data_IF_605098703204
#
_entry.id   IF_605098703204
#
_cell.length_a   1.000
_cell.length_b   1.000
_cell.length_c   1.000
_cell.angle_alpha   90.00
_cell.angle_beta   90.00
_cell.angle_gamma   90.00
#
_symmetry.space_group_name_H-M   'P 1'
#
loop_
_entity.id
_entity.type
_entity.pdbx_description
1 polymer ?
#
# COMPACT_ATOMS: atom_id res chain seq x y z
N UNK A 1 17.60 -17.93 9.39
CA UNK A 1 16.36 -17.14 9.02
C UNK A 1 15.16 -17.68 9.06
N UNK A 2 14.60 -17.37 10.38
CA UNK A 2 13.47 -18.11 10.87
C UNK A 2 12.15 -17.84 9.96
N UNK A 3 11.16 -19.17 9.37
CA UNK A 3 10.36 -18.60 8.87
C UNK A 3 9.42 -17.50 9.08
N UNK A 4 8.69 -16.93 7.92
CA UNK A 4 8.05 -15.63 8.21
C UNK A 4 6.36 -16.14 8.87
N UNK A 5 6.21 -16.58 9.76
CA UNK A 5 4.46 -17.10 10.23
C UNK A 5 3.43 -16.29 10.58
N UNK A 6 2.42 -16.19 9.80
CA UNK A 6 1.37 -15.56 10.17
C UNK A 6 0.49 -16.38 11.23
N UNK A 7 0.27 -15.55 11.64
CA UNK A 7 -0.60 -15.75 13.28
C UNK A 7 -1.90 -16.37 12.71
N UNK A 8 -2.35 -17.21 14.41
CA UNK A 8 -3.38 -18.12 14.27
C UNK A 8 -4.73 -16.62 14.19
N UNK A 9 -5.98 -16.81 13.75
CA UNK A 9 -6.77 -15.99 13.87
C UNK A 9 -6.99 -14.75 15.24
N UNK A 10 -6.68 -16.03 16.84
CA UNK A 10 -6.14 -15.19 18.05
C UNK A 10 -5.14 -14.37 18.02
N UNK A 11 -3.78 -14.70 17.44
CA UNK A 11 -2.89 -14.36 17.45
C UNK A 11 -2.79 -13.08 16.48
N UNK A 12 -3.68 -13.50 15.97
CA UNK A 12 -3.66 -12.08 14.70
C UNK A 12 -4.37 -10.85 15.10
N UNK A 13 -5.77 -11.29 15.82
CA UNK A 13 -6.31 -10.46 17.14
C UNK A 13 -5.50 -9.90 17.61
N UNK A 14 -4.74 -10.09 18.80
CA UNK A 14 -3.76 -9.61 19.47
C UNK A 14 -2.41 -9.01 19.04
N UNK A 15 -2.12 -9.64 17.72
CA UNK A 15 -1.18 -8.04 17.19
C UNK A 15 -1.71 -7.06 16.33
N UNK A 16 -2.86 -7.06 15.88
CA UNK A 16 -3.92 -5.86 15.60
C UNK A 16 -4.32 -5.40 16.92
N UNK A 17 -4.59 -5.64 17.95
CA UNK A 17 -4.91 -4.50 18.96
C UNK A 17 -3.31 -3.99 19.59
N UNK A 18 -2.19 -4.80 19.60
CA UNK A 18 -0.71 -4.27 19.78
C UNK A 18 -0.21 -3.47 19.08
N UNK A 19 -0.23 -3.61 17.72
CA UNK A 19 -0.07 -2.56 16.90
C UNK A 19 -1.01 -1.46 16.56
N UNK A 20 -2.01 -1.16 16.52
CA UNK A 20 -2.82 0.04 16.47
C UNK A 20 -3.46 0.37 17.29
N UNK A 21 -3.68 -0.21 18.56
CA UNK A 21 -4.51 0.29 19.63
C UNK A 21 -5.96 -0.20 19.97
N UNK A 22 -6.40 -0.70 18.47
CA UNK A 22 -8.07 -0.71 18.44
C UNK A 22 -8.38 -2.28 19.20
N UNK A 23 -8.90 -2.24 20.04
CA UNK A 23 -9.53 -3.28 20.98
C UNK A 23 -10.69 -3.55 20.25
N UNK A 24 -11.32 -3.28 19.24
CA UNK A 24 -13.05 -3.41 18.82
C UNK A 24 -12.49 -4.48 17.92
N UNK A 25 -11.11 -4.85 17.02
CA UNK A 25 -11.06 -5.99 16.29
C UNK A 25 -11.04 -7.56 16.98
N UNK A 26 -12.37 -8.34 16.21
CA UNK A 26 -12.85 -9.60 16.91
C UNK A 26 -11.86 -10.76 16.02
N UNK A 27 -12.41 -11.95 16.72
CA UNK A 27 -12.29 -13.02 16.21
C UNK A 27 -12.47 -13.58 15.07
N UNK A 28 -13.93 -13.11 14.61
CA UNK A 28 -15.01 -12.67 13.51
C UNK A 28 -14.40 -12.57 12.66
N UNK A 29 -13.73 -11.21 12.66
CA UNK A 29 -12.76 -10.04 11.63
C UNK A 29 -11.69 -10.60 11.13
N UNK A 30 -11.07 -11.38 12.19
CA UNK A 30 -9.66 -11.58 11.68
C UNK A 30 -10.04 -12.99 10.94
N UNK A 31 -10.86 -14.16 11.25
CA UNK A 31 -11.11 -15.09 10.47
C UNK A 31 -11.78 -14.73 8.85
N UNK A 32 -12.75 -13.41 8.79
CA UNK A 32 -13.20 -13.30 7.42
C UNK A 32 -11.75 -12.50 6.69
N UNK A 33 -10.97 -11.54 7.75
CA UNK A 33 -9.74 -10.89 6.54
C UNK A 33 -9.21 -12.32 6.37
N UNK A 34 -8.48 -13.05 6.69
CA UNK A 34 -7.60 -14.36 6.59
C UNK A 34 -8.29 -14.95 4.96
N UNK A 35 -9.57 -14.96 5.05
CA UNK A 35 -10.64 -15.42 4.22
C UNK A 35 -10.72 -14.34 2.51
N UNK A 36 -10.83 -13.44 3.08
CA UNK A 36 -10.73 -12.56 1.99
C UNK A 36 -9.09 -12.33 1.65
N UNK A 37 -7.88 -12.86 1.80
CA UNK A 37 -6.61 -12.30 2.05
C UNK A 37 -6.38 -13.71 1.19
N UNK A 38 -6.59 -14.86 1.53
CA UNK A 38 -6.49 -15.98 1.15
C UNK A 38 -7.13 -16.07 -0.37
N UNK A 39 -8.61 -15.67 -0.57
CA UNK A 39 -9.16 -15.41 -2.14
C UNK A 39 -8.34 -14.80 -2.82
N UNK A 40 -7.66 -13.69 -2.57
CA UNK A 40 -6.48 -12.84 -3.43
C UNK A 40 -5.13 -13.68 -3.34
N UNK A 41 -5.30 -14.63 -2.93
CA UNK A 41 -3.45 -15.53 -2.87
C UNK A 41 -2.70 -14.94 -2.42
N UNK A 42 -2.99 -13.33 -1.18
CA UNK A 42 -2.01 -13.10 -0.67
C UNK A 42 -1.18 -14.09 0.57
N UNK A 43 -2.09 -15.03 1.47
CA UNK A 43 -2.03 -16.17 2.41
C UNK A 43 -2.32 -17.33 1.61
N UNK A 44 -1.50 -18.14 2.73
CA UNK A 44 -1.94 -19.94 2.30
C UNK A 44 -2.13 -20.20 3.54
N UNK A 45 -3.00 -21.34 3.54
CA UNK A 45 -3.22 -21.92 4.67
C UNK A 45 -2.31 -23.41 4.55
N UNK A 46 -1.34 -23.76 5.11
CA UNK A 46 -1.11 -25.27 4.98
C UNK A 46 -1.09 -26.56 5.53
N UNK A 47 -1.57 -27.41 4.48
CA UNK A 47 -2.22 -28.50 4.92
C UNK A 47 -3.21 -28.21 5.97
N UNK A 48 -3.39 -28.94 7.12
CA UNK A 48 -4.22 -29.08 8.34
C UNK A 48 -3.62 -28.15 9.17
N UNK A 49 -3.14 -27.04 9.00
CA UNK A 49 -2.47 -25.91 10.05
C UNK A 49 -3.48 -24.48 10.59
N UNK A 50 -3.45 -24.67 11.48
CA UNK A 50 -3.92 -23.33 11.88
C UNK A 50 -3.39 -21.76 11.73
N UNK A 51 -2.33 -21.88 11.21
CA UNK A 51 -1.08 -20.85 11.16
C UNK A 51 -1.04 -20.59 9.45
N UNK A 52 -1.84 -19.08 9.14
CA UNK A 52 -1.22 -19.18 7.79
C UNK A 52 0.12 -18.35 7.46
N UNK A 53 0.23 -18.52 6.43
CA UNK A 53 1.60 -18.03 5.90
C UNK A 53 1.50 -16.96 4.19
N UNK A 54 2.06 -15.90 4.56
CA UNK A 54 2.54 -15.09 3.37
C UNK A 54 3.38 -16.08 2.59
N UNK A 55 3.20 -16.08 1.19
CA UNK A 55 4.09 -16.89 0.40
C UNK A 55 5.01 -15.50 -0.43
N UNK A 56 6.52 -15.71 -0.53
CA UNK A 56 7.75 -14.93 -0.76
C UNK A 56 6.67 -13.81 -1.84
N UNK A 57 6.22 -13.98 -3.15
CA UNK A 57 5.29 -13.32 -4.22
C UNK A 57 4.22 -12.42 -3.48
N UNK A 58 3.40 -13.31 -2.52
CA UNK A 58 2.20 -12.19 -1.77
C UNK A 58 2.92 -11.02 -1.15
N UNK A 59 4.46 -11.33 -0.20
CA UNK A 59 5.22 -10.12 0.18
C UNK A 59 5.79 -8.95 -0.69
N UNK A 60 5.74 -9.97 -1.76
CA UNK A 60 6.88 -8.65 -2.78
C UNK A 60 5.41 -7.84 -3.64
N UNK A 61 4.49 -8.44 -3.83
CA UNK A 61 3.25 -8.19 -4.14
C UNK A 61 2.27 -6.53 -3.30
N UNK A 62 3.02 -7.43 -2.24
CA UNK A 62 2.25 -6.03 -0.97
C UNK A 62 3.19 -5.15 -1.07
N UNK A 63 4.33 -5.39 -0.73
CA UNK A 63 5.43 -3.98 -0.97
C UNK A 63 5.27 -3.28 -2.19
N UNK A 64 4.94 -3.83 -3.42
CA UNK A 64 4.68 -3.09 -4.26
C UNK A 64 3.74 -1.69 -4.07
N UNK A 65 2.50 -3.08 -4.41
CA UNK A 65 1.48 -1.98 -3.37
C UNK A 65 1.44 -1.02 -2.62
N UNK A 66 2.33 -0.81 -1.57
CA UNK A 66 2.79 -0.01 -0.35
C UNK A 66 3.79 1.08 -1.02
N UNK A 67 4.76 0.70 -2.16
CA UNK A 67 5.50 1.54 -2.59
C UNK A 67 4.67 2.55 -3.61
N UNK A 68 3.91 1.94 -4.43
CA UNK A 68 3.08 2.32 -5.43
C UNK A 68 2.05 3.50 -4.40
N UNK A 69 1.84 3.06 -3.49
CA UNK A 69 0.74 4.24 -2.64
C UNK A 69 1.23 5.10 -1.90
N UNK A 70 2.96 5.07 -1.45
CA UNK A 70 3.28 6.07 -0.14
C UNK A 70 4.54 7.14 -1.44
N UNK A 71 4.66 6.27 -2.35
CA UNK A 71 5.80 7.18 -3.12
C UNK A 71 5.64 7.11 -4.75
N UNK A 72 4.07 6.96 -5.36
CA UNK A 72 3.84 7.10 -6.50
C UNK A 72 2.92 7.62 -6.53
N UNK A 73 1.81 7.56 -5.79
CA UNK A 73 0.45 8.40 -5.37
C UNK A 73 0.49 9.07 -4.60
N UNK A 74 1.09 9.30 -3.54
CA UNK A 74 1.05 10.13 -2.45
C UNK A 74 2.26 11.22 -2.84
N UNK A 75 3.08 11.21 -3.93
CA UNK A 75 3.99 12.18 -4.63
C UNK A 75 3.33 13.29 -5.60
N UNK A 76 2.57 12.69 -6.42
CA UNK A 76 1.94 12.98 -7.11
C UNK A 76 0.83 14.08 -6.64
N UNK A 77 0.00 13.46 -6.00
CA UNK A 77 -0.98 14.28 -5.03
C UNK A 77 -0.58 15.32 -4.40
N UNK A 78 0.85 15.20 -3.87
CA UNK A 78 1.55 16.31 -3.56
C UNK A 78 1.99 17.50 -4.19
N UNK A 79 2.39 16.81 -5.22
CA UNK A 79 2.97 17.58 -6.57
C UNK A 79 1.76 18.26 -7.44
N UNK A 80 -0.10 17.85 -7.03
CA UNK A 80 -0.77 18.62 -7.66
C UNK A 80 -1.54 20.35 -6.13
N UNK A 81 -0.89 19.40 -5.37
CA UNK A 81 -1.17 21.19 -4.11
C UNK A 81 -0.08 21.61 -4.27
N UNK A 82 1.32 21.82 -4.64
CA UNK A 82 2.32 22.29 -4.96
C UNK A 82 2.77 21.97 -6.36
N UNK A 83 2.38 22.96 -7.15
CA UNK A 83 2.89 22.99 -8.64
C UNK A 83 4.46 23.93 -8.73
N UNK A 84 4.99 24.32 -7.63
CA UNK A 84 6.27 24.82 -7.69
C UNK A 84 7.28 23.14 -8.04
N UNK A 85 7.80 23.44 -8.92
CA UNK A 85 9.22 22.78 -9.46
C UNK A 85 10.15 23.43 -8.75
N UNK A 86 10.45 23.07 -7.23
CA UNK A 86 11.91 23.49 -6.66
C UNK A 86 12.91 23.50 -7.05
N UNK A 87 14.41 23.94 -7.28
CA UNK A 87 15.41 24.17 -7.57
C UNK A 87 15.86 22.77 -8.47
N UNK A 88 16.21 22.78 -9.49
CA UNK A 88 16.19 21.84 -10.06
C UNK A 88 17.50 20.90 -9.73
N UNK A 89 17.43 19.69 -9.19
CA UNK A 89 18.22 18.78 -8.51
C UNK A 89 19.86 18.35 -9.65
N UNK A 90 20.70 18.66 -8.96
CA UNK A 90 22.05 18.76 -9.98
C UNK A 90 22.16 17.65 -10.32
N UNK A 91 21.60 16.40 -9.97
CA UNK A 91 22.11 15.55 -10.51
C UNK A 91 20.50 14.41 -10.42
N UNK A 92 20.27 14.16 -11.80
CA UNK A 92 18.77 13.54 -12.15
C UNK A 92 18.76 12.18 -12.68
N UNK A 93 18.43 11.47 -11.35
CA UNK A 93 18.13 9.89 -11.62
C UNK A 93 17.24 9.77 -12.93
N UNK A 94 17.65 8.33 -13.66
CA UNK A 94 16.45 7.92 -14.31
C UNK A 94 15.38 7.90 -13.62
N UNK A 95 15.51 7.27 -12.43
CA UNK A 95 14.04 7.19 -11.61
C UNK A 95 12.91 8.45 -11.54
N UNK A 96 13.82 9.48 -11.24
CA UNK A 96 13.48 11.06 -10.77
C UNK A 96 12.61 11.47 -12.42
N UNK A 97 13.29 11.07 -13.04
CA UNK A 97 12.41 11.51 -14.86
C UNK A 97 11.62 10.62 -14.87
N UNK A 98 10.97 9.18 -14.48
CA UNK A 98 10.34 8.61 -14.88
C UNK A 98 8.84 9.18 -14.02
N UNK A 99 9.24 9.62 -12.47
CA UNK A 99 8.83 10.35 -12.08
C UNK A 99 8.06 11.23 -12.44
N UNK A 100 8.57 11.97 -12.70
CA UNK A 100 8.10 13.67 -13.53
C UNK A 100 7.04 12.99 -14.34
N UNK A 101 7.61 12.61 -15.50
CA UNK A 101 6.63 11.80 -16.46
C UNK A 101 5.54 11.58 -16.04
N UNK A 102 5.39 10.75 -15.33
CA UNK A 102 4.23 9.85 -14.53
C UNK A 102 3.18 11.21 -13.61
N UNK A 103 3.90 12.10 -13.08
CA UNK A 103 3.27 13.90 -12.66
C UNK A 103 2.57 13.95 -13.52
N UNK A 104 3.43 14.51 -14.37
CA UNK A 104 2.50 15.26 -15.64
C UNK A 104 1.49 14.38 -15.98
N UNK A 105 1.62 13.44 -16.90
CA UNK A 105 0.69 12.75 -17.30
C UNK A 105 -1.11 12.23 -16.45
N UNK A 106 -0.73 12.62 -15.25
CA UNK A 106 -1.61 12.10 -14.11
C UNK A 106 -2.18 13.19 -13.59
N UNK A 107 -1.72 14.62 -14.24
CA UNK A 107 -2.53 16.05 -13.74
C UNK A 107 -3.03 16.36 -15.17
N UNK A 108 -2.88 15.80 -16.31
CA UNK A 108 -3.59 15.76 -17.54
C UNK A 108 -4.53 15.06 -17.26
N UNK A 109 -4.43 13.88 -16.56
CA UNK A 109 -5.36 12.79 -16.38
C UNK A 109 -6.69 13.22 -15.77
N UNK A 110 -6.08 14.05 -14.90
CA UNK A 110 -7.36 14.88 -12.79
C UNK A 110 -7.92 16.32 -13.78
N UNK A 111 -7.40 16.93 -14.87
CA UNK A 111 -7.93 17.78 -15.34
C UNK A 111 -8.99 17.50 -16.41
N UNK A 112 -9.15 16.15 -17.33
CA UNK A 112 -9.69 15.74 -17.98
C UNK A 112 -10.73 15.10 -17.37
N UNK A 113 -10.50 14.48 -15.98
CA UNK A 113 -11.83 13.64 -15.07
C UNK A 113 -12.51 14.85 -14.30
N UNK A 114 -12.27 16.28 -14.21
CA UNK A 114 -12.95 17.38 -13.56
C UNK A 114 -12.48 16.74 -12.49
N UNK A 115 -11.44 15.97 -11.75
CA UNK A 115 -11.37 15.97 -10.47
C UNK A 115 -10.09 17.49 -9.72
N UNK A 116 -9.21 18.48 -10.50
CA UNK A 116 -8.77 19.23 -10.19
C UNK A 116 -9.74 20.53 -9.11
N UNK A 117 -9.43 20.83 -8.50
CA UNK A 117 -10.39 21.81 -7.81
C UNK A 117 -9.72 22.96 -7.94
N UNK A 118 -10.39 24.00 -9.42
CA UNK A 118 -10.04 25.28 -9.17
C UNK A 118 -9.01 25.92 -8.15
N UNK A 119 -8.20 26.18 -8.42
CA UNK A 119 -7.33 27.46 -7.50
C UNK A 119 -8.31 28.42 -6.88
N UNK A 120 -8.98 28.73 -6.30
CA UNK A 120 -9.63 30.32 -6.07
C UNK A 120 -8.53 31.33 -5.66
N UNK A 121 -8.79 32.13 -6.84
CA UNK A 121 -7.82 33.34 -7.00
C UNK A 121 -8.48 34.32 -5.68
#
# INVERSE_FOLDING_TARGET
MGPHWVHGRAELVAKVHGLTGRCDYTVCQAAYDLRKLRGKQLVVLPGRSRRYLVPPLAARTVAVLLALRDQVIASILAGIRSPRMGRKLVHWTRVDRDYEKMRIDMQTLFTELAIETPLAV
#
